data_IF_357025968232
#
_entry.id   IF_357025968232
#
_cell.length_a   1.000
_cell.length_b   1.000
_cell.length_c   1.000
_cell.angle_alpha   90.00
_cell.angle_beta   90.00
_cell.angle_gamma   90.00
#
_symmetry.space_group_name_H-M   'P 1'
#
loop_
_entity.id
_entity.type
_entity.pdbx_description
1 polymer ?
#
# COMPACT_ATOMS: atom_id res chain seq x y z
N UNK A 1 11.76 12.20 10.26
CA UNK A 1 10.81 13.04 10.56
C UNK A 1 9.84 12.53 11.48
N UNK A 2 9.76 13.45 12.17
CA UNK A 2 8.69 13.10 13.75
C UNK A 2 7.46 13.19 13.37
N UNK A 3 6.62 11.67 13.60
CA UNK A 3 4.96 12.21 13.72
C UNK A 3 4.71 12.63 14.61
N UNK A 4 3.95 13.77 15.06
CA UNK A 4 3.42 14.28 16.25
C UNK A 4 1.68 13.71 15.86
N UNK A 5 1.07 15.11 16.87
CA UNK A 5 -0.42 14.87 16.30
C UNK A 5 -0.95 14.80 15.09
N UNK A 6 -0.51 14.15 13.99
CA UNK A 6 -0.83 14.28 12.57
C UNK A 6 -1.28 13.31 12.22
N UNK A 7 -2.36 12.75 10.98
CA UNK A 7 -2.24 12.04 10.31
C UNK A 7 -1.47 11.54 10.09
N UNK A 8 -0.64 11.88 9.25
CA UNK A 8 0.70 11.53 8.68
C UNK A 8 1.88 12.13 8.92
N UNK A 9 3.22 11.55 9.27
CA UNK A 9 4.39 11.35 9.42
C UNK A 9 5.20 12.59 8.59
N UNK A 10 4.74 12.54 7.96
CA UNK A 10 5.22 14.14 6.94
C UNK A 10 4.77 14.28 6.01
N UNK A 11 4.92 15.30 5.29
CA UNK A 11 4.45 16.05 4.29
C UNK A 11 4.86 14.93 2.52
N UNK A 12 5.64 13.99 3.04
CA UNK A 12 5.56 13.75 1.44
C UNK A 12 5.43 12.21 1.54
N UNK A 13 4.57 11.85 2.49
CA UNK A 13 3.70 10.58 2.90
C UNK A 13 2.86 9.89 2.87
N UNK A 14 1.76 11.08 2.62
CA UNK A 14 0.41 10.77 1.91
C UNK A 14 0.98 10.10 0.03
N UNK A 15 -0.46 8.99 0.42
CA UNK A 15 -0.14 8.25 -1.13
C UNK A 15 -0.83 9.39 -2.56
N UNK A 16 -2.23 10.03 -2.14
CA UNK A 16 -2.56 11.00 -2.61
C UNK A 16 -1.35 12.38 -3.65
N UNK A 17 -0.43 12.42 -2.60
CA UNK A 17 0.76 13.25 -2.93
C UNK A 17 1.71 12.64 -4.27
N UNK A 18 1.85 11.65 -4.19
CA UNK A 18 2.91 10.93 -5.88
C UNK A 18 2.01 10.61 -6.34
N UNK A 19 0.96 10.25 -7.06
CA UNK A 19 -0.04 9.92 -7.92
C UNK A 19 0.32 10.95 -9.04
N UNK A 20 1.16 12.42 -9.30
CA UNK A 20 1.22 13.12 -10.45
C UNK A 20 2.46 12.91 -10.76
N UNK A 21 3.57 11.84 -10.28
CA UNK A 21 4.70 11.46 -10.26
C UNK A 21 4.42 9.98 -10.97
N UNK A 22 3.62 9.04 -10.19
CA UNK A 22 3.19 7.56 -10.81
C UNK A 22 2.56 7.53 -11.94
N UNK A 23 1.70 8.84 -12.51
CA UNK A 23 0.90 8.44 -13.50
C UNK A 23 1.48 9.63 -14.16
N UNK A 24 2.79 10.13 -14.46
CA UNK A 24 3.64 11.27 -15.37
C UNK A 24 4.07 10.18 -16.41
N UNK A 25 5.56 11.10 -17.19
CA UNK A 25 6.55 10.58 -17.82
C UNK A 25 6.85 9.38 -17.04
N UNK A 26 6.49 7.90 -17.57
CA UNK A 26 6.94 6.76 -16.73
C UNK A 26 8.45 6.62 -17.42
N UNK A 27 8.74 6.98 -18.69
CA UNK A 27 10.04 6.78 -18.94
C UNK A 27 11.33 7.17 -18.08
N UNK A 28 11.00 8.40 -17.26
CA UNK A 28 11.87 8.87 -16.53
C UNK A 28 11.73 8.66 -15.09
N UNK A 29 10.89 7.35 -15.04
CA UNK A 29 10.70 7.13 -13.81
C UNK A 29 12.09 5.54 -13.25
N UNK A 30 12.54 5.92 -12.37
CA UNK A 30 13.47 4.86 -11.99
C UNK A 30 13.24 4.57 -10.49
N UNK A 31 13.83 3.23 -10.56
CA UNK A 31 13.83 2.27 -8.74
C UNK A 31 14.40 3.16 -7.81
N UNK A 32 13.77 3.11 -6.57
CA UNK A 32 14.31 3.55 -5.61
C UNK A 32 15.47 3.40 -5.53
N UNK A 33 15.98 2.17 -5.74
CA UNK A 33 17.32 1.64 -5.71
C UNK A 33 18.11 1.60 -6.34
N UNK A 34 18.00 3.02 -7.24
CA UNK A 34 18.73 3.29 -8.40
C UNK A 34 20.25 3.97 -7.96
N UNK A 35 20.74 3.60 -8.68
CA UNK A 35 22.66 4.40 -8.24
C UNK A 35 22.26 5.63 -8.16
N UNK A 36 22.78 6.66 -6.73
CA UNK A 36 22.87 7.90 -7.00
C UNK A 36 22.96 9.01 -8.02
N UNK A 37 24.06 8.04 -8.79
CA UNK A 37 24.51 9.07 -9.99
C UNK A 37 23.24 9.19 -10.71
N UNK A 38 22.60 7.89 -11.38
CA UNK A 38 21.65 8.23 -12.13
C UNK A 38 20.06 8.39 -11.59
N UNK A 39 20.20 9.05 -11.24
CA UNK A 39 18.71 9.38 -10.14
C UNK A 39 18.12 10.01 -10.90
N UNK A 40 17.07 10.45 -12.08
CA UNK A 40 16.26 11.09 -12.24
C UNK A 40 15.00 11.77 -11.41
N UNK A 41 14.40 12.72 -11.04
CA UNK A 41 13.66 13.51 -10.52
C UNK A 41 13.56 13.11 -8.64
N UNK A 42 15.23 13.68 -8.72
CA UNK A 42 15.59 12.92 -7.22
C UNK A 42 14.66 13.33 -6.19
N UNK A 43 13.85 14.34 -5.73
CA UNK A 43 13.24 15.11 -4.93
C UNK A 43 12.20 13.76 -4.65
N UNK A 44 11.28 13.60 -5.89
CA UNK A 44 10.45 12.32 -5.98
C UNK A 44 10.56 10.78 -5.37
N UNK A 45 12.20 10.93 -6.48
CA UNK A 45 12.45 9.06 -6.14
C UNK A 45 13.11 9.05 -5.36
N UNK A 46 14.00 9.59 -4.42
CA UNK A 46 15.08 9.53 -3.34
C UNK A 46 14.17 10.10 -2.07
N UNK A 47 13.16 10.67 -2.03
CA UNK A 47 12.27 10.83 -1.07
C UNK A 47 10.65 10.77 -1.46
N UNK A 48 9.76 11.28 -1.89
CA UNK A 48 8.29 11.29 -2.01
C UNK A 48 8.04 9.66 -2.40
N UNK A 49 8.70 9.17 -3.00
CA UNK A 49 8.45 7.77 -3.40
C UNK A 49 8.62 6.81 -2.28
N UNK A 50 9.81 6.50 -1.78
CA UNK A 50 10.02 6.06 -0.20
C UNK A 50 9.12 6.28 0.60
N UNK A 51 8.90 7.67 0.79
CA UNK A 51 7.87 7.57 2.16
C UNK A 51 6.55 7.56 1.94
N UNK A 52 6.18 7.45 0.48
CA UNK A 52 4.81 6.89 0.37
C UNK A 52 5.13 5.53 0.31
N UNK A 53 5.66 4.55 -0.10
CA UNK A 53 6.12 3.38 0.37
C UNK A 53 5.77 2.76 1.77
N UNK A 54 6.54 3.38 2.50
CA UNK A 54 6.56 3.37 3.78
C UNK A 54 5.47 3.60 4.76
N UNK A 55 4.25 4.55 4.37
CA UNK A 55 3.61 5.32 4.25
C UNK A 55 2.10 3.93 4.45
N UNK A 56 2.12 3.34 3.00
CA UNK A 56 1.04 2.27 2.55
C UNK A 56 1.49 0.93 3.62
N UNK A 57 2.93 1.29 3.74
CA UNK A 57 3.44 -0.23 4.51
C UNK A 57 2.85 -0.29 6.08
N UNK A 58 3.10 1.00 6.79
CA UNK A 58 2.24 1.43 7.77
C UNK A 58 1.11 1.46 7.78
N UNK A 59 0.08 2.35 6.73
CA UNK A 59 -1.34 2.23 7.09
C UNK A 59 -2.10 1.23 6.77
N UNK A 60 -1.75 0.22 5.54
CA UNK A 60 -2.56 -0.59 5.12
C UNK A 60 -2.01 -2.12 5.40
N UNK A 61 -0.66 -2.29 4.99
CA UNK A 61 -0.25 -3.38 4.98
C UNK A 61 0.40 -4.09 6.00
N UNK A 62 1.13 -3.36 7.41
CA UNK A 62 1.27 -3.74 8.96
C UNK A 62 0.60 -3.27 9.62
N UNK A 63 -0.23 -2.36 9.29
CA UNK A 63 -0.72 -1.61 10.94
C UNK A 63 0.00 -0.56 11.35
N UNK A 64 -0.41 0.67 11.72
CA UNK A 64 0.35 1.51 12.90
C UNK A 64 1.40 0.57 14.00
N UNK A 65 0.50 -0.06 14.94
CA UNK A 65 1.22 -0.94 15.77
C UNK A 65 2.70 -1.35 15.01
N UNK A 66 2.39 -2.39 14.36
CA UNK A 66 3.78 -3.43 14.29
C UNK A 66 4.69 -2.29 13.40
N UNK A 67 4.11 -1.72 12.50
CA UNK A 67 5.24 -0.80 11.53
C UNK A 67 6.19 -0.04 12.72
N UNK A 68 5.48 0.77 13.70
CA UNK A 68 5.95 1.68 14.62
C UNK A 68 6.89 0.78 15.36
N UNK A 69 6.87 -0.53 16.23
CA UNK A 69 7.21 -1.47 16.91
C UNK A 69 8.50 -1.14 15.71
N UNK A 70 8.57 -2.22 14.69
CA UNK A 70 9.35 -2.82 13.50
C UNK A 70 10.49 -1.38 13.11
N UNK A 71 9.83 -0.30 13.38
CA UNK A 71 10.72 0.72 12.88
C UNK A 71 11.50 1.24 14.34
N UNK A 72 11.25 1.11 14.90
CA UNK A 72 11.60 1.67 16.50
C UNK A 72 13.15 0.83 16.64
N UNK A 73 12.45 -0.69 16.60
CA UNK A 73 13.50 -1.27 17.03
C UNK A 73 15.03 -1.20 15.41
N UNK A 74 14.67 -0.77 13.97
CA UNK A 74 15.15 -0.31 13.48
C UNK A 74 16.46 0.72 13.87
N UNK A 75 15.31 1.80 14.46
CA UNK A 75 16.29 3.02 14.82
C UNK A 75 16.85 2.52 15.71
N UNK A 76 16.68 1.77 16.92
CA UNK A 76 17.51 1.26 17.80
C UNK A 76 19.22 0.71 17.38
N UNK A 77 18.79 -0.41 17.03
CA UNK A 77 19.67 -1.19 16.31
C UNK A 77 20.72 -0.76 15.53
N UNK A 78 20.14 0.67 14.77
CA UNK A 78 21.05 0.82 13.55
C UNK A 78 21.78 2.83 14.13
N UNK A 79 21.01 2.98 15.01
CA UNK A 79 21.83 4.43 15.54
C UNK A 79 22.85 4.45 15.61
N UNK A 80 23.48 5.72 14.88
CA UNK A 80 24.97 5.74 14.73
C UNK A 80 25.86 4.93 14.11
N UNK A 81 25.32 4.13 13.27
CA UNK A 81 25.62 3.29 12.19
C UNK A 81 25.96 3.34 10.67
N UNK A 82 25.93 2.84 10.08
CA UNK A 82 25.75 2.61 8.18
C UNK A 82 24.72 1.45 7.44
N UNK A 83 23.86 1.70 8.04
CA UNK A 83 23.26 0.37 7.58
C UNK A 83 22.79 0.39 5.81
N UNK A 84 22.74 -0.45 5.37
CA UNK A 84 22.28 -0.51 3.75
C UNK A 84 21.00 -0.94 4.26
N UNK A 85 20.03 -0.81 3.08
CA UNK A 85 18.75 -1.04 2.52
C UNK A 85 18.28 -2.08 2.74
N UNK A 86 19.17 -3.22 2.81
CA UNK A 86 19.28 -4.66 3.00
C UNK A 86 19.01 -4.54 4.24
N UNK A 87 19.77 -4.28 5.32
CA UNK A 87 19.53 -4.37 7.05
C UNK A 87 18.04 -3.58 7.64
N UNK A 88 17.74 -2.41 6.96
CA UNK A 88 16.72 -1.76 6.89
C UNK A 88 15.16 -2.94 6.34
N UNK A 89 15.26 -3.97 5.85
CA UNK A 89 14.25 -4.71 5.14
C UNK A 89 14.37 -6.00 6.37
N UNK A 90 15.14 -6.51 6.37
CA UNK A 90 15.68 -7.52 7.00
C UNK A 90 14.81 -7.12 8.54
N UNK A 91 15.52 -6.20 9.29
CA UNK A 91 14.90 -5.56 10.20
C UNK A 91 13.51 -5.51 10.47
N UNK A 92 13.14 -4.60 9.21
CA UNK A 92 11.41 -4.83 9.65
C UNK A 92 10.86 -6.13 9.56
N UNK A 93 11.44 -7.08 8.65
CA UNK A 93 10.39 -8.21 8.93
C UNK A 93 11.37 -9.23 10.29
N UNK A 94 12.69 -9.15 10.87
CA UNK A 94 12.79 -9.54 11.35
C UNK A 94 11.68 -8.81 13.11
N UNK A 95 11.87 -8.06 13.15
CA UNK A 95 11.31 -7.48 14.29
C UNK A 95 9.43 -7.99 14.31
N UNK A 96 8.92 -7.70 12.70
CA UNK A 96 7.71 -8.02 12.67
C UNK A 96 7.15 -9.15 12.42
N UNK A 97 8.29 -10.03 12.45
CA UNK A 97 7.66 -11.31 11.98
C UNK A 97 6.96 -11.59 10.23
N UNK A 98 6.81 -10.47 9.81
CA UNK A 98 5.90 -10.25 8.33
C UNK A 98 6.63 -10.46 7.08
N UNK A 99 6.22 -11.60 6.40
CA UNK A 99 7.17 -11.68 4.91
C UNK A 99 7.06 -10.33 4.06
N UNK A 100 7.78 -9.41 4.09
CA UNK A 100 7.63 -8.25 2.68
C UNK A 100 8.51 -8.31 1.91
N UNK A 101 9.35 -9.25 1.60
CA UNK A 101 10.12 -9.54 -0.21
C UNK A 101 9.23 -8.81 -1.11
N UNK A 102 7.71 -9.23 -1.21
CA UNK A 102 7.11 -8.90 -2.36
C UNK A 102 6.72 -7.23 -2.61
N UNK A 103 6.69 -7.01 -0.97
CA UNK A 103 6.64 -5.12 -1.42
C UNK A 103 7.79 -4.64 -1.47
N UNK A 104 9.42 -4.86 -0.93
CA UNK A 104 10.58 -4.59 -1.10
C UNK A 104 10.83 -4.36 -2.01
N UNK A 105 10.64 -6.18 -3.15
CA UNK A 105 10.39 -6.28 -4.64
C UNK A 105 10.30 -4.95 -5.54
N UNK A 106 8.41 -5.15 -5.33
CA UNK A 106 7.59 -4.29 -6.52
C UNK A 106 8.12 -2.63 -6.30
N UNK A 107 8.22 -2.44 -4.78
CA UNK A 107 8.21 -0.85 -4.51
C UNK A 107 9.65 -0.48 -4.49
N UNK A 108 10.72 -1.23 -4.45
CA UNK A 108 12.06 -0.66 -4.25
C UNK A 108 13.10 -0.84 -5.41
N UNK A 109 12.76 -1.71 -5.90
CA UNK A 109 13.78 -2.43 -7.41
C UNK A 109 13.01 -2.42 -8.50
N UNK A 110 11.64 -2.00 -8.50
CA UNK A 110 10.66 -1.86 -10.17
C UNK A 110 10.35 -0.59 -9.96
N UNK A 111 10.07 -0.06 -11.38
CA UNK A 111 8.79 0.72 -11.75
C UNK A 111 7.70 0.28 -12.61
N UNK A 112 7.10 -0.54 -12.49
CA UNK A 112 6.11 -1.13 -12.74
C UNK A 112 4.36 -0.58 -11.99
N UNK A 113 3.78 -0.13 -12.48
CA UNK A 113 2.40 0.62 -12.71
C UNK A 113 1.46 -0.47 -11.65
N UNK A 114 0.65 -0.57 -10.77
CA UNK A 114 -0.68 -1.47 -10.69
C UNK A 114 -1.45 -1.12 -11.79
N UNK A 115 -1.79 -1.77 -12.33
CA UNK A 115 -2.96 -1.96 -12.85
C UNK A 115 -4.23 -2.87 -12.76
N UNK A 116 -5.29 -2.09 -12.08
CA UNK A 116 -6.44 -2.96 -11.73
C UNK A 116 -7.88 -2.75 -12.52
N UNK A 117 -7.97 -4.09 -12.85
CA UNK A 117 -8.95 -3.81 -13.79
C UNK A 117 -10.55 -5.00 -13.11
N UNK A 118 -11.65 -4.54 -13.54
CA UNK A 118 -12.74 -4.95 -13.12
C UNK A 118 -13.36 -5.67 -14.10
N UNK A 119 -13.11 -6.88 -14.49
CA UNK A 119 -13.49 -7.35 -15.42
C UNK A 119 -15.08 -8.07 -15.48
N UNK A 120 -15.64 -8.63 -14.00
CA UNK A 120 -16.73 -9.02 -14.59
C UNK A 120 -17.14 -8.36 -12.69
N UNK A 121 -18.68 -7.82 -12.47
CA UNK A 121 -19.69 -8.15 -11.41
C UNK A 121 -20.48 -9.52 -11.76
N UNK A 122 -20.41 -10.19 -10.99
CA UNK A 122 -21.51 -11.14 -10.66
C UNK A 122 -22.26 -11.64 -9.56
N UNK A 123 -23.86 -11.55 -9.78
CA UNK A 123 -24.57 -11.46 -8.60
C UNK A 123 -24.63 -13.29 -8.57
N UNK A 124 -24.88 -13.76 -7.25
CA UNK A 124 -25.28 -14.61 -7.15
C UNK A 124 -26.14 -14.88 -5.62
N UNK A 125 -27.42 -15.60 -5.38
CA UNK A 125 -28.70 -15.83 -4.94
C UNK A 125 -28.01 -17.16 -4.04
N UNK A 126 -27.83 -17.47 -2.80
CA UNK A 126 -27.44 -18.87 -2.23
C UNK A 126 -28.90 -19.11 -2.25
N UNK A 127 -29.73 -20.13 -2.61
CA UNK A 127 -30.54 -20.94 -1.72
C UNK A 127 -29.76 -21.68 -1.17
N UNK A 128 -30.26 -21.65 0.16
CA UNK A 128 -30.10 -22.27 1.60
C UNK A 128 -31.16 -23.81 1.68
N UNK A 129 -32.24 -23.40 0.60
CA UNK A 129 -32.90 -24.25 0.60
C UNK A 129 -33.74 -24.34 2.32
N UNK A 130 -33.59 -22.92 3.15
CA UNK A 130 -34.33 -22.95 4.02
C UNK A 130 -35.17 -22.17 3.94
N UNK A 131 -36.80 -22.34 4.13
CA UNK A 131 -37.72 -21.11 4.08
C UNK A 131 -37.80 -19.97 5.71
N UNK A 132 -37.18 -20.01 6.17
CA UNK A 132 -36.72 -19.11 7.40
C UNK A 132 -35.35 -18.35 6.92
N UNK A 133 -34.99 -19.00 6.43
CA UNK A 133 -33.63 -17.61 6.22
C UNK A 133 -34.39 -16.78 4.30
N UNK A 134 -34.31 -17.41 4.00
CA UNK A 134 -34.38 -16.93 2.62
C UNK A 134 -35.89 -16.00 2.53
N UNK A 135 -37.25 -16.21 3.29
CA UNK A 135 -37.98 -14.99 3.44
C UNK A 135 -37.88 -14.13 3.47
N UNK A 136 -36.94 -13.73 4.80
CA UNK A 136 -36.23 -12.32 4.92
C UNK A 136 -35.65 -11.95 4.02
N UNK A 137 -35.03 -12.20 3.36
CA UNK A 137 -34.25 -12.07 1.83
C UNK A 137 -35.07 -11.70 1.00
N UNK A 138 -35.69 -12.84 0.62
CA UNK A 138 -36.42 -12.08 -0.32
C UNK A 138 -37.66 -10.80 -0.41
N UNK A 139 -37.72 -10.71 0.72
CA UNK A 139 -38.54 -9.62 0.95
C UNK A 139 -38.29 -8.22 1.29
N UNK A 140 -36.65 -8.00 1.37
CA UNK A 140 -35.22 -7.17 1.60
C UNK A 140 -35.15 -6.79 -0.05
N UNK A 141 -35.50 -8.03 -0.86
CA UNK A 141 -34.93 -7.80 -1.63
C UNK A 141 -35.33 -7.22 -2.81
N UNK A 142 -36.72 -7.30 -2.89
CA UNK A 142 -38.33 -7.11 -3.08
C UNK A 142 -38.48 -5.36 -2.75
N UNK A 143 -37.96 -5.31 -1.24
CA UNK A 143 -38.10 -3.60 -0.62
C UNK A 143 -36.79 -2.69 -1.40
N UNK A 144 -35.94 -3.37 -1.44
CA UNK A 144 -34.41 -2.43 -2.34
C UNK A 144 -35.38 -3.10 -3.67
N UNK A 145 -35.59 -1.87 -4.43
CA UNK A 145 -35.39 -1.72 -6.20
C UNK A 145 -33.87 -1.50 -6.62
N UNK A 146 -32.80 -2.35 -6.80
CA UNK A 146 -31.90 -2.48 -7.24
C UNK A 146 -32.00 -2.56 -8.55
N UNK A 147 -31.64 -1.23 -8.88
CA UNK A 147 -31.28 -0.71 -10.28
C UNK A 147 -30.58 -1.83 -10.96
N UNK A 148 -31.31 -2.57 -12.22
CA UNK A 148 -30.50 -3.17 -13.26
C UNK A 148 -29.28 -2.34 -14.06
N UNK A 149 -28.74 -2.36 -13.71
CA UNK A 149 -26.98 -1.82 -13.43
C UNK A 149 -26.37 -3.13 -15.02
N UNK A 150 -27.70 -3.99 -15.46
CA UNK A 150 -26.86 -4.77 -16.68
C UNK A 150 -27.34 -4.01 -18.01
N UNK A 151 -28.17 -3.11 -18.05
CA UNK A 151 -28.44 -2.64 -19.21
C UNK A 151 -27.55 -1.41 -19.96
N UNK A 152 -26.66 -0.86 -19.40
CA UNK A 152 -25.27 0.11 -20.26
C UNK A 152 -24.56 -0.36 -20.17
#
# INVERSE_FOLDING_TARGET
>A
EQEWDRNYPSRRGPAPKIVSYMSGEQGKMVPIMTNSESIYQFGNNAYGKPAAGLNILRETIMGRELFDFAFKQYAQRWQFKHPTPADFFRTMEDASGVDLDWFWRGWFYTTNPVDISLDAVRWFQIDTRNPEIEKPFQKAAEAAEIPDISAQ
#
